data_IF_866363648591
#
_entry.id   IF_866363648591
#
_cell.length_a   1.000
_cell.length_b   1.000
_cell.length_c   1.000
_cell.angle_alpha   90.00
_cell.angle_beta   90.00
_cell.angle_gamma   90.00
#
_symmetry.space_group_name_H-M   'P 1'
#
loop_
_entity.id
_entity.type
_entity.pdbx_description
1 polymer ?
#
# COMPACT_ATOMS: atom_id res chain seq x y z
N UNK A 1 -9.56 -16.70 8.05
CA UNK A 1 -8.52 -16.53 7.40
C UNK A 1 -8.20 -16.60 6.02
N UNK A 2 -7.26 -15.76 5.32
CA UNK A 2 -6.74 -16.20 4.04
C UNK A 2 -8.28 -16.11 3.19
N UNK A 3 -9.36 -15.61 3.01
CA UNK A 3 -10.55 -15.93 1.88
C UNK A 3 -9.78 -16.41 1.05
N UNK A 4 -8.82 -15.38 0.32
CA UNK A 4 -8.40 -15.68 -1.16
C UNK A 4 -8.32 -17.20 -1.67
N UNK A 5 -7.68 -17.95 -0.63
CA UNK A 5 -7.60 -19.54 -0.74
C UNK A 5 -8.20 -20.71 -1.07
N UNK A 6 -9.60 -19.82 -0.57
CA UNK A 6 -11.08 -20.71 -0.56
C UNK A 6 -11.69 -20.84 -2.12
N UNK A 7 -11.01 -21.79 -3.08
CA UNK A 7 -11.17 -21.71 -4.20
C UNK A 7 -11.52 -23.31 -4.48
N UNK A 8 -12.32 -23.13 -5.63
CA UNK A 8 -12.97 -24.84 -6.39
C UNK A 8 -13.42 -25.82 -4.92
N UNK A 9 -12.80 -27.02 -5.02
CA UNK A 9 -13.62 -28.19 -4.01
C UNK A 9 -13.27 -27.45 -2.17
N UNK A 10 -12.05 -27.33 -1.81
CA UNK A 10 -11.95 -26.53 -1.12
C UNK A 10 -12.96 -25.58 -0.21
N UNK A 11 -13.17 -24.51 -1.36
CA UNK A 11 -13.97 -23.28 -1.05
C UNK A 11 -15.53 -23.87 -0.93
N UNK A 12 -15.90 -24.81 -1.43
CA UNK A 12 -17.50 -25.80 -1.28
C UNK A 12 -17.51 -26.22 -0.25
N UNK A 13 -16.10 -26.86 0.21
CA UNK A 13 -16.40 -27.41 1.65
C UNK A 13 -16.67 -26.65 2.88
N UNK A 14 -15.51 -25.37 2.72
CA UNK A 14 -15.34 -24.32 3.86
C UNK A 14 -17.24 -23.84 3.57
N UNK A 15 -17.67 -23.37 2.46
CA UNK A 15 -18.93 -22.93 2.84
C UNK A 15 -20.36 -23.74 3.11
N UNK A 16 -20.03 -24.70 2.64
CA UNK A 16 -20.51 -26.07 3.50
C UNK A 16 -21.07 -26.19 4.93
N UNK A 17 -19.69 -25.99 5.46
CA UNK A 17 -19.33 -26.10 7.12
C UNK A 17 -19.92 -24.98 7.77
N UNK A 18 -19.69 -23.63 6.90
CA UNK A 18 -19.84 -22.71 7.50
C UNK A 18 -21.29 -22.49 7.16
N UNK A 19 -22.12 -23.12 6.60
CA UNK A 19 -24.07 -23.10 6.84
C UNK A 19 -24.03 -23.88 7.75
N UNK A 20 -23.36 -25.21 8.07
CA UNK A 20 -24.02 -26.06 8.44
C UNK A 20 -23.81 -25.57 10.11
N UNK A 21 -23.00 -24.67 10.38
CA UNK A 21 -22.86 -24.46 11.77
C UNK A 21 -23.60 -22.79 11.90
N UNK A 22 -24.06 -22.47 10.84
CA UNK A 22 -25.35 -21.63 10.99
C UNK A 22 -26.62 -22.15 11.54
N UNK A 23 -27.01 -23.18 10.73
CA UNK A 23 -27.84 -23.87 11.16
C UNK A 23 -28.47 -24.38 12.56
N UNK A 24 -27.21 -24.22 13.31
CA UNK A 24 -27.04 -25.40 14.58
C UNK A 24 -27.04 -24.17 15.78
N UNK A 25 -26.56 -22.75 15.22
CA UNK A 25 -26.57 -21.58 15.91
C UNK A 25 -28.01 -21.41 16.58
N UNK A 26 -27.75 -20.68 17.74
CA UNK A 26 -29.14 -20.02 18.20
C UNK A 26 -28.79 -18.70 17.89
N UNK A 27 -29.48 -17.79 17.28
CA UNK A 27 -29.53 -16.53 16.65
C UNK A 27 -28.16 -16.18 15.26
N UNK A 28 -28.00 -15.00 15.28
CA UNK A 28 -27.58 -14.59 14.37
C UNK A 28 -25.66 -14.63 14.21
N UNK A 29 -25.45 -15.50 13.54
CA UNK A 29 -24.01 -15.68 13.07
C UNK A 29 -23.39 -14.56 12.10
N UNK A 30 -22.27 -14.01 12.97
CA UNK A 30 -21.83 -12.80 12.02
C UNK A 30 -20.31 -13.74 11.57
N UNK A 31 -19.55 -13.57 10.31
CA UNK A 31 -18.50 -14.15 9.80
C UNK A 31 -17.55 -12.75 9.02
N UNK A 32 -16.80 -13.03 9.06
CA UNK A 32 -15.27 -12.11 8.80
C UNK A 32 -14.64 -12.60 8.08
N UNK A 33 -14.04 -12.14 7.18
CA UNK A 33 -13.17 -12.73 6.74
C UNK A 33 -11.98 -12.05 6.14
N UNK A 34 -10.84 -12.43 6.42
CA UNK A 34 -9.44 -11.65 6.53
C UNK A 34 -8.42 -12.04 5.08
N UNK A 35 -7.98 -11.15 4.49
CA UNK A 35 -6.83 -12.04 3.45
C UNK A 35 -6.09 -10.58 3.53
N UNK A 36 -4.86 -11.17 3.09
CA UNK A 36 -3.35 -10.06 2.71
C UNK A 36 -3.78 -10.03 1.25
N UNK A 37 -3.90 -10.49 -0.19
CA UNK A 37 -4.37 -9.77 -0.90
C UNK A 37 -6.00 -10.35 -1.64
N UNK A 38 -5.86 -8.73 -1.90
CA UNK A 38 -7.50 -8.36 -2.50
C UNK A 38 -7.34 -8.69 -4.16
N UNK A 39 -8.25 -8.40 -4.89
CA UNK A 39 -8.17 -9.08 -6.10
C UNK A 39 -6.87 -8.23 -7.15
N UNK A 40 -6.17 -8.65 -7.38
CA UNK A 40 -4.85 -7.79 -8.02
C UNK A 40 -5.52 -8.22 -9.69
N UNK A 41 -6.10 -7.57 -9.72
CA UNK A 41 -6.32 -7.40 -11.44
C UNK A 41 -6.42 -5.97 -11.86
N UNK A 42 -5.38 -5.71 -12.32
CA UNK A 42 -4.84 -4.42 -12.83
C UNK A 42 -5.85 -3.70 -13.71
N UNK A 43 -6.88 -4.39 -14.39
CA UNK A 43 -8.25 -3.74 -15.25
C UNK A 43 -9.24 -3.70 -14.71
N UNK A 44 -9.06 -3.94 -13.51
CA UNK A 44 -10.53 -3.67 -12.44
C UNK A 44 -10.07 -2.25 -11.84
N UNK A 45 -10.95 -1.48 -11.64
CA UNK A 45 -11.13 -0.43 -10.71
C UNK A 45 -11.32 -0.66 -9.49
N UNK A 46 -10.78 0.13 -8.59
CA UNK A 46 -11.45 -0.53 -6.88
C UNK A 46 -12.48 -0.54 -6.50
N UNK A 47 -13.41 -0.20 -6.94
CA UNK A 47 -14.56 -0.03 -6.68
C UNK A 47 -14.95 -1.69 -7.18
N UNK A 48 -14.13 -1.88 -8.31
CA UNK A 48 -15.00 -3.68 -8.72
C UNK A 48 -14.04 -4.40 -8.24
N UNK A 49 -13.24 -4.40 -7.62
CA UNK A 49 -12.26 -5.00 -6.79
C UNK A 49 -12.75 -5.22 -5.14
N UNK A 50 -13.53 -4.38 -4.77
CA UNK A 50 -14.26 -4.60 -3.62
C UNK A 50 -15.80 -5.40 -3.27
N UNK A 51 -16.34 -5.03 -4.92
CA UNK A 51 -17.60 -5.80 -5.32
C UNK A 51 -16.92 -7.33 -5.35
N UNK A 52 -16.19 -7.58 -6.22
CA UNK A 52 -15.83 -8.86 -6.17
C UNK A 52 -15.24 -9.91 -4.74
N UNK A 53 -14.78 -8.73 -4.14
CA UNK A 53 -14.52 -9.81 -2.57
C UNK A 53 -15.60 -9.80 -1.92
N UNK A 54 -16.83 -8.45 -1.93
CA UNK A 54 -18.02 -9.15 -1.21
C UNK A 54 -18.50 -10.29 -1.77
N UNK A 55 -19.02 -10.42 -3.21
CA UNK A 55 -19.37 -11.72 -4.20
C UNK A 55 -18.70 -12.85 -3.61
N UNK A 56 -17.29 -13.06 -3.41
CA UNK A 56 -16.28 -14.35 -3.14
C UNK A 56 -17.19 -14.23 -1.71
N UNK A 57 -17.21 -13.18 -0.68
CA UNK A 57 -17.26 -13.50 0.93
C UNK A 57 -18.76 -13.89 0.78
N UNK A 58 -19.43 -13.45 0.18
CA UNK A 58 -20.85 -14.11 -0.21
C UNK A 58 -21.27 -15.21 -0.36
N UNK A 59 -20.03 -15.67 -1.46
CA UNK A 59 -20.45 -17.25 -1.76
C UNK A 59 -19.95 -18.08 -0.57
N UNK A 60 -18.80 -17.92 0.59
CA UNK A 60 -18.35 -18.75 0.91
C UNK A 60 -19.34 -18.49 2.11
N UNK A 61 -19.39 -17.06 2.28
CA UNK A 61 -20.39 -16.99 4.12
C UNK A 61 -21.59 -17.40 3.70
N UNK A 62 -22.11 -17.67 2.95
CA UNK A 62 -23.54 -18.01 2.51
C UNK A 62 -24.85 -16.67 3.42
N UNK A 63 -24.19 -15.34 3.05
CA UNK A 63 -24.90 -14.03 3.24
C UNK A 63 -24.09 -13.54 2.72
N UNK A 64 -25.39 -12.10 2.46
CA UNK A 64 -25.43 -11.23 1.34
C UNK A 64 -24.28 -10.32 1.96
N UNK A 65 -22.88 -9.91 1.38
CA UNK A 65 -22.11 -8.65 1.15
C UNK A 65 -22.11 -7.94 0.64
N UNK A 66 -21.94 -6.51 0.81
CA UNK A 66 -22.14 -5.22 -0.03
C UNK A 66 -20.78 -5.16 -0.02
N UNK A 67 -19.90 -4.24 -1.20
CA UNK A 67 -18.55 -3.25 -1.48
C UNK A 67 -18.00 -2.55 -0.34
N UNK A 68 -19.29 -2.15 0.43
CA UNK A 68 -19.41 -0.78 1.97
C UNK A 68 -18.93 -1.79 2.92
N UNK A 69 -18.83 -3.24 3.52
CA UNK A 69 -18.41 -4.19 3.52
C UNK A 69 -17.22 -4.49 3.73
N UNK A 70 -16.91 -4.04 2.50
CA UNK A 70 -15.02 -4.69 2.55
C UNK A 70 -14.39 -3.66 3.28
N UNK A 71 -13.78 -4.18 4.18
CA UNK A 71 -12.29 -3.13 4.85
C UNK A 71 -10.90 -3.48 4.10
N UNK A 72 -10.69 -2.09 3.65
CA UNK A 72 -9.23 -2.58 3.36
C UNK A 72 -8.41 -1.36 3.95
N UNK A 73 -7.23 -1.12 3.38
CA UNK A 73 -6.01 -0.07 4.25
C UNK A 73 -6.38 1.28 3.28
N UNK A 74 -6.28 1.76 4.73
CA UNK A 74 -6.60 3.25 4.29
C UNK A 74 -5.11 4.47 4.55
N UNK A 75 -4.47 4.78 2.91
CA UNK A 75 -3.10 5.11 3.38
C UNK A 75 -3.09 6.59 3.78
N UNK A 76 -2.51 7.51 4.26
CA UNK A 76 -2.25 8.63 4.36
C UNK A 76 -0.91 8.92 4.18
N UNK A 77 -0.69 10.39 4.09
CA UNK A 77 0.70 10.95 4.05
C UNK A 77 1.12 10.99 5.53
N UNK A 78 2.45 10.51 6.05
CA UNK A 78 2.36 10.03 6.85
C UNK A 78 3.43 11.60 7.36
N UNK A 79 4.33 11.77 6.53
CA UNK A 79 5.82 12.36 7.58
C UNK A 79 5.47 13.93 6.96
N UNK A 80 5.00 14.58 5.80
CA UNK A 80 4.82 15.87 5.27
C UNK A 80 3.64 16.00 4.29
N UNK A 81 2.74 17.03 4.55
CA UNK A 81 2.25 17.79 3.62
C UNK A 81 2.88 18.36 2.69
N UNK A 82 3.93 19.07 2.56
CA UNK A 82 5.01 19.67 1.89
C UNK A 82 5.61 19.17 1.33
N UNK A 83 5.44 19.03 0.06
CA UNK A 83 6.49 18.35 -0.86
C UNK A 83 7.89 19.08 -0.79
N UNK A 84 8.66 18.67 -0.45
CA UNK A 84 10.50 19.15 -1.37
C UNK A 84 10.16 19.96 -2.09
N UNK A 85 11.22 20.87 -2.12
CA UNK A 85 11.45 21.79 -3.61
C UNK A 85 12.87 21.19 -4.08
N UNK A 86 12.95 21.70 -5.55
CA UNK A 86 14.00 20.61 -6.24
C UNK A 86 15.41 21.66 -5.46
N UNK A 87 14.80 22.75 -4.66
CA UNK A 87 16.29 22.85 -4.43
C UNK A 87 16.97 22.41 -2.96
N UNK A 88 15.91 21.75 -2.25
CA UNK A 88 15.98 21.36 -0.81
C UNK A 88 16.27 20.09 -1.69
N UNK A 89 15.57 19.21 -2.49
CA UNK A 89 16.50 17.73 -2.87
C UNK A 89 17.53 18.05 -2.92
N UNK A 90 18.10 19.17 -3.72
CA UNK A 90 19.68 19.03 -4.72
C UNK A 90 20.94 19.63 -3.14
N UNK A 91 20.94 20.33 -2.13
CA UNK A 91 20.99 20.71 -0.75
C UNK A 91 21.11 19.21 -0.61
N UNK A 92 20.47 18.51 -0.23
CA UNK A 92 20.31 16.96 0.02
C UNK A 92 21.53 16.15 -0.66
N UNK A 93 21.32 16.24 -1.76
CA UNK A 93 22.48 14.99 -3.06
C UNK A 93 23.72 15.96 -2.63
N UNK A 94 24.15 16.83 -2.29
CA UNK A 94 24.89 17.61 -2.23
C UNK A 94 25.83 17.62 -0.89
N UNK A 95 24.65 17.30 0.48
CA UNK A 95 25.43 17.05 1.49
C UNK A 95 25.49 15.57 2.26
N UNK A 96 26.52 15.18 3.16
CA UNK A 96 26.64 14.00 4.09
C UNK A 96 24.85 13.61 4.35
N UNK A 97 24.38 12.70 4.61
CA UNK A 97 23.57 12.39 4.73
C UNK A 97 23.83 12.08 6.42
N UNK A 98 22.60 12.79 7.64
CA UNK A 98 22.85 13.19 8.46
C UNK A 98 23.72 12.06 9.58
N UNK A 99 22.98 10.28 9.33
CA UNK A 99 23.09 9.38 10.32
C UNK A 99 22.60 9.77 12.02
N UNK A 100 21.48 10.41 11.60
CA UNK A 100 21.52 10.29 13.55
C UNK A 100 20.64 9.02 13.77
N UNK A 101 20.41 8.73 14.93
CA UNK A 101 19.77 7.77 15.33
C UNK A 101 18.33 8.15 15.72
N UNK A 102 17.76 9.83 15.67
CA UNK A 102 16.80 10.14 16.21
C UNK A 102 15.81 9.37 14.64
N UNK A 103 14.58 8.70 14.97
CA UNK A 103 13.56 9.15 14.03
C UNK A 103 13.11 10.24 13.49
N UNK A 104 13.26 11.59 14.40
CA UNK A 104 12.56 12.89 13.84
C UNK A 104 13.58 13.27 12.84
N UNK A 105 14.78 13.09 12.91
CA UNK A 105 15.24 13.98 11.89
C UNK A 105 14.92 12.63 10.78
N UNK A 106 15.04 11.73 10.82
CA UNK A 106 15.11 10.99 9.44
C UNK A 106 13.66 11.71 8.75
N UNK A 107 12.44 11.61 9.57
CA UNK A 107 11.05 11.94 8.89
C UNK A 107 10.88 13.76 8.39
N UNK A 108 11.97 14.09 8.59
CA UNK A 108 11.70 15.81 8.35
C UNK A 108 12.69 15.98 7.28
N UNK A 109 13.68 15.06 6.76
CA UNK A 109 14.82 15.10 5.94
C UNK A 109 13.87 14.66 4.66
N UNK A 110 14.47 16.09 3.54
CA UNK A 110 13.35 16.00 2.75
C UNK A 110 13.70 15.06 1.36
N UNK A 111 14.51 14.37 1.24
CA UNK A 111 14.91 12.59 0.29
C UNK A 111 13.43 12.20 1.02
N UNK A 112 13.48 11.44 2.41
CA UNK A 112 12.57 10.53 2.89
C UNK A 112 10.92 11.02 2.85
N UNK A 113 10.61 12.31 2.61
CA UNK A 113 9.57 12.80 2.40
C UNK A 113 9.06 12.81 0.55
N UNK A 114 9.72 13.22 -0.22
CA UNK A 114 9.65 12.87 -1.30
C UNK A 114 10.10 11.53 -2.01
N UNK A 115 10.63 10.23 -1.17
CA UNK A 115 10.57 9.03 -1.72
C UNK A 115 8.91 8.80 -1.05
N UNK A 116 8.49 9.10 0.14
CA UNK A 116 7.24 8.91 0.32
C UNK A 116 6.34 9.29 -0.91
N UNK A 117 6.00 10.78 -0.63
CA UNK A 117 4.83 11.29 -1.27
C UNK A 117 5.14 11.08 -3.64
N UNK A 118 6.04 10.84 -3.33
CA UNK A 118 6.84 10.57 -5.28
C UNK A 118 6.57 9.17 -5.63
N UNK A 119 6.83 8.32 -4.24
CA UNK A 119 7.31 6.54 -4.93
C UNK A 119 6.32 5.99 -3.68
N UNK A 120 6.44 5.96 -2.71
CA UNK A 120 5.85 4.95 -1.84
C UNK A 120 4.46 5.46 -1.93
N UNK A 121 3.87 6.34 -2.37
CA UNK A 121 2.08 7.00 -2.50
C UNK A 121 2.07 7.38 -3.77
N UNK A 122 0.64 6.90 -4.46
CA UNK A 122 0.11 7.52 -5.78
C UNK A 122 -1.30 8.02 -5.20
N UNK A 123 -1.16 8.85 -5.52
CA UNK A 123 -2.74 9.44 -5.17
C UNK A 123 -3.34 9.63 -6.54
N UNK A 124 -4.55 9.25 -6.28
CA UNK A 124 -5.96 8.88 -7.45
C UNK A 124 -6.85 9.73 -7.07
N UNK A 125 -7.26 11.38 -8.02
CA UNK A 125 -7.67 12.11 -8.02
C UNK A 125 -9.43 11.26 -8.13
N UNK A 126 -9.89 10.76 -8.73
CA UNK A 126 -11.54 9.98 -9.11
C UNK A 126 -11.64 9.27 -7.69
N UNK A 127 -11.24 8.72 -7.04
CA UNK A 127 -11.24 8.01 -5.16
C UNK A 127 -11.02 8.53 -4.69
N UNK A 128 -10.18 9.89 -4.98
CA UNK A 128 -9.46 10.91 -3.38
C UNK A 128 -9.23 10.16 -2.52
N UNK A 129 -8.24 9.21 -3.00
CA UNK A 129 -7.23 8.03 -2.03
C UNK A 129 -5.87 8.23 -2.76
N UNK A 130 -5.61 7.77 -1.34
CA UNK A 130 -3.71 7.17 -1.63
C UNK A 130 -3.51 5.75 -1.73
N UNK A 131 -3.21 5.16 -2.63
CA UNK A 131 -2.57 3.77 -2.98
C UNK A 131 -1.00 3.50 -2.29
N UNK A 132 -1.11 2.65 -2.54
CA UNK A 132 0.68 2.20 -2.82
C UNK A 132 1.48 2.33 -3.68
N UNK A 133 2.50 3.19 -3.96
CA UNK A 133 3.22 3.58 -5.18
C UNK A 133 3.66 1.92 -5.96
N UNK A 134 3.26 1.50 -7.29
CA UNK A 134 4.13 0.72 -7.63
C UNK A 134 5.67 0.51 -7.60
N UNK A 135 5.77 -1.45 -7.09
CA UNK A 135 7.16 -0.96 -6.86
C UNK A 135 8.16 -0.45 -8.25
N UNK A 136 9.23 0.06 -7.74
CA UNK A 136 10.29 0.51 -8.95
C UNK A 136 11.48 0.93 -8.25
N UNK A 137 12.88 0.06 -9.70
CA UNK A 137 13.59 -0.33 -9.22
C UNK A 137 14.80 1.12 -8.66
N UNK A 138 15.83 0.92 -7.74
CA UNK A 138 16.67 2.31 -7.31
C UNK A 138 17.09 2.83 -8.22
N UNK A 139 17.45 2.43 -9.98
CA UNK A 139 17.94 3.13 -10.95
C UNK A 139 16.83 3.99 -11.33
N UNK A 140 15.65 3.82 -11.15
CA UNK A 140 14.33 4.31 -11.75
C UNK A 140 14.15 5.74 -10.95
N UNK A 141 14.24 5.18 -9.30
CA UNK A 141 14.11 6.35 -8.31
C UNK A 141 15.44 7.56 -8.88
N UNK A 142 16.72 6.98 -9.16
CA UNK A 142 17.82 7.72 -9.17
C UNK A 142 17.34 8.99 -10.27
N UNK A 143 16.93 8.51 -11.44
CA UNK A 143 16.31 8.69 -12.61
C UNK A 143 15.69 9.87 -12.32
N UNK A 144 14.36 9.52 -11.77
CA UNK A 144 12.98 10.61 -11.35
C UNK A 144 14.22 12.17 -10.25
N UNK A 145 14.88 11.44 -9.40
CA UNK A 145 15.59 12.54 -8.72
C UNK A 145 16.52 13.21 -9.67
N UNK A 146 17.11 12.72 -10.38
CA UNK A 146 18.09 13.32 -11.61
C UNK A 146 17.52 14.49 -12.03
N UNK A 147 15.89 14.19 -12.54
CA UNK A 147 15.62 15.01 -13.58
C UNK A 147 14.85 16.20 -12.75
N UNK A 148 14.32 15.85 -11.62
CA UNK A 148 13.79 16.40 -10.90
C UNK A 148 14.51 17.59 -10.20
N UNK A 149 16.26 17.18 -9.98
CA UNK A 149 17.01 18.03 -9.08
C UNK A 149 18.29 18.61 -10.28
N UNK A 150 18.40 17.74 -11.59
CA UNK A 150 19.61 18.00 -12.43
C UNK A 150 20.37 17.68 -11.49
N UNK A 151 20.69 16.90 -10.62
CA UNK A 151 22.14 16.59 -10.15
C UNK A 151 22.08 15.16 -11.27
N UNK A 152 23.66 14.64 -10.87
CA UNK A 152 24.09 13.24 -11.88
C UNK A 152 23.36 11.81 -11.61
N UNK A 153 22.91 10.76 -12.55
CA UNK A 153 21.70 9.89 -11.43
C UNK A 153 23.11 8.87 -10.89
N UNK A 154 24.30 8.66 -11.13
CA UNK A 154 25.23 7.92 -10.32
C UNK A 154 24.81 8.48 -8.84
N UNK A 155 25.45 10.05 -8.98
CA UNK A 155 24.82 10.60 -7.25
C UNK A 155 23.64 10.32 -6.65
N UNK A 156 22.90 10.40 -7.53
CA UNK A 156 21.74 10.60 -7.03
C UNK A 156 20.96 9.09 -6.68
N UNK A 157 21.67 8.08 -6.80
CA UNK A 157 21.65 6.78 -6.76
C UNK A 157 22.29 6.43 -5.21
N UNK A 158 23.60 6.62 -5.24
CA UNK A 158 24.04 6.69 -4.08
C UNK A 158 23.50 7.47 -2.97
N UNK A 159 22.92 8.94 -2.87
CA UNK A 159 22.23 9.10 -1.53
C UNK A 159 21.02 8.40 -1.84
N UNK A 160 20.29 7.99 -2.24
CA UNK A 160 18.79 7.46 -1.95
C UNK A 160 19.48 6.05 -1.34
N UNK A 161 20.64 5.45 -2.13
CA UNK A 161 21.17 3.80 -1.06
C UNK A 161 21.24 4.86 0.38
N UNK A 162 22.02 5.88 0.48
CA UNK A 162 22.46 6.06 1.60
C UNK A 162 21.27 6.51 2.63
N UNK A 163 20.13 7.01 2.13
CA UNK A 163 19.02 7.92 2.87
C UNK A 163 18.36 6.42 3.74
N UNK A 164 18.25 5.30 2.38
CA UNK A 164 17.64 4.25 2.68
C UNK A 164 18.17 3.46 3.66
N UNK A 165 19.25 3.06 3.73
CA UNK A 165 20.33 2.76 4.94
C UNK A 165 20.09 3.07 6.03
N UNK A 166 19.73 4.77 5.66
CA UNK A 166 20.00 5.36 7.44
C UNK A 166 18.64 4.89 7.60
N UNK A 167 17.34 4.84 6.98
CA UNK A 167 16.27 4.79 7.60
C UNK A 167 16.05 3.26 8.25
N UNK A 168 16.63 2.51 7.61
CA UNK A 168 16.89 0.78 8.28
C UNK A 168 17.15 0.80 9.63
N UNK A 169 16.18 1.34 10.49
CA UNK A 169 16.54 1.08 12.46
C UNK A 169 16.51 -0.11 12.65
#
# INVERSE_FOLDING_TARGET
>A
DELHTYRGMQGSDVSFLIRRIKSLAIGQVLCFGTSATMVADDSMTYSQQREKVAEVASCIFGSSYTKEQVIDETLAIGLSDDEPSDGELRICINNPVPHSADIHDAIKYPTVIWIEQSIALAYNRKENKYFRGKPISIEDMAKQLSIKTGEEEGKCQKHIIEVLNWCNF
#
